data_IF_523946760543
#
_entry.id   IF_523946760543
#
_cell.length_a   1.000
_cell.length_b   1.000
_cell.length_c   1.000
_cell.angle_alpha   90.00
_cell.angle_beta   90.00
_cell.angle_gamma   90.00
#
_symmetry.space_group_name_H-M   'P 1'
#
loop_
_entity.id
_entity.type
_entity.pdbx_description
1 polymer ?
#
# COMPACT_ATOMS: atom_id res chain seq x y z
N UNK A 1 7.00 -6.43 -12.95
CA UNK A 1 6.07 -6.17 -12.19
C UNK A 1 6.35 -5.22 -10.86
N UNK A 2 5.26 -4.12 -10.67
CA UNK A 2 4.91 -3.25 -9.88
C UNK A 2 3.35 -3.43 -9.16
N UNK A 3 3.44 -2.74 -8.22
CA UNK A 3 1.90 -2.80 -7.74
C UNK A 3 1.45 -1.33 -7.94
N UNK A 4 0.75 -0.83 -8.39
CA UNK A 4 0.06 0.07 -9.16
C UNK A 4 -0.71 0.96 -7.26
N UNK A 5 -0.49 2.18 -6.83
CA UNK A 5 -0.59 2.48 -6.01
C UNK A 5 -1.18 3.58 -6.25
N UNK A 6 -2.40 4.51 -5.04
CA UNK A 6 -2.73 5.72 -5.17
C UNK A 6 -3.23 5.93 -3.23
N UNK A 7 -2.57 7.31 -3.03
CA UNK A 7 -2.97 7.88 -1.67
C UNK A 7 -3.72 8.95 -2.07
N UNK A 8 -5.05 8.74 -1.43
CA UNK A 8 -6.70 9.61 -2.06
C UNK A 8 -6.32 10.89 -0.95
N UNK A 9 -6.20 11.13 0.37
CA UNK A 9 -6.11 11.63 1.44
C UNK A 9 -4.20 12.08 1.39
N UNK A 10 -3.57 12.74 0.56
CA UNK A 10 -2.10 12.61 1.33
C UNK A 10 -1.85 14.02 2.47
N UNK A 11 -1.14 13.47 3.46
CA UNK A 11 -0.47 14.51 4.13
C UNK A 11 0.46 14.43 4.42
N UNK A 12 0.50 16.35 3.61
CA UNK A 12 1.48 17.50 3.76
C UNK A 12 2.00 18.59 4.47
N UNK A 13 2.91 18.44 5.41
CA UNK A 13 3.46 19.49 6.53
C UNK A 13 4.96 19.68 6.82
N UNK A 14 5.41 20.69 7.67
CA UNK A 14 6.80 20.57 8.23
C UNK A 14 7.17 18.93 8.97
N UNK A 15 6.59 18.26 9.17
CA UNK A 15 6.88 16.85 9.01
C UNK A 15 7.05 15.77 8.25
N UNK A 16 6.15 16.02 7.41
CA UNK A 16 5.74 15.20 6.45
C UNK A 16 5.80 16.08 4.79
N UNK A 17 6.93 15.75 4.06
CA UNK A 17 7.42 16.09 3.10
C UNK A 17 6.48 15.28 1.83
N UNK A 18 6.10 16.38 0.71
CA UNK A 18 5.21 15.98 -0.24
C UNK A 18 6.02 14.47 -1.13
N UNK A 19 4.76 13.40 -1.04
CA UNK A 19 5.61 12.27 -1.84
C UNK A 19 4.34 12.07 -3.15
N UNK A 20 4.62 11.21 -3.85
CA UNK A 20 3.97 10.97 -5.05
C UNK A 20 2.82 9.96 -4.82
N UNK A 21 1.41 10.74 -5.39
CA UNK A 21 0.47 10.51 -4.45
C UNK A 21 -0.33 9.23 -5.80
N UNK A 22 0.67 8.33 -6.61
CA UNK A 22 0.32 7.70 -7.41
C UNK A 22 1.83 7.36 -7.98
N UNK A 23 1.61 5.86 -8.27
CA UNK A 23 2.75 5.25 -9.13
C UNK A 23 2.66 3.90 -8.67
N UNK A 24 4.23 3.28 -8.99
CA UNK A 24 4.33 1.81 -8.93
C UNK A 24 5.31 1.55 -8.02
N UNK A 25 5.25 0.76 -7.28
CA UNK A 25 6.33 -0.12 -6.06
C UNK A 25 6.31 -1.29 -6.14
N UNK A 26 7.27 -2.19 -5.41
CA UNK A 26 7.68 -3.50 -5.75
C UNK A 26 7.27 -3.83 -4.20
N UNK A 27 7.46 -2.89 -3.42
CA UNK A 27 7.71 -3.65 -1.71
C UNK A 27 6.82 -2.07 -1.20
N UNK A 28 5.66 -1.94 -0.52
CA UNK A 28 5.11 -1.14 0.26
C UNK A 28 4.66 -1.39 1.46
N UNK A 29 5.93 -0.80 2.20
CA UNK A 29 5.50 -0.93 4.09
C UNK A 29 4.38 0.72 4.32
N UNK A 30 3.41 -0.35 5.17
CA UNK A 30 2.20 0.62 5.63
C UNK A 30 2.33 0.94 6.79
N UNK A 31 2.61 1.63 7.93
CA UNK A 31 1.54 1.65 9.31
C UNK A 31 0.86 2.72 9.63
N UNK A 32 0.01 1.72 10.60
CA UNK A 32 -1.55 2.06 10.35
C UNK A 32 -1.37 3.34 11.78
N UNK A 33 -1.71 4.81 11.72
CA UNK A 33 -1.88 5.74 12.43
C UNK A 33 -3.24 5.70 13.24
N UNK A 34 -4.42 5.30 12.72
CA UNK A 34 -5.88 5.22 12.84
C UNK A 34 -6.34 4.33 14.03
N UNK A 35 -7.10 4.71 15.27
CA UNK A 35 -7.68 3.93 16.03
C UNK A 35 -8.52 3.00 15.47
N UNK A 36 -9.43 2.84 14.67
CA UNK A 36 -9.83 2.24 14.51
C UNK A 36 -9.86 2.08 12.90
N UNK A 37 -8.64 1.59 12.45
CA UNK A 37 -8.05 1.13 10.70
C UNK A 37 -8.25 -0.01 10.16
N UNK A 38 -8.43 -0.49 8.93
CA UNK A 38 -8.67 -1.33 8.08
C UNK A 38 -7.84 -1.61 7.06
N UNK A 39 -7.36 -2.63 7.00
CA UNK A 39 -6.97 -2.68 5.53
C UNK A 39 -7.93 -3.68 5.13
N UNK A 40 -8.19 -3.59 3.92
CA UNK A 40 -9.37 -4.08 2.64
C UNK A 40 -8.51 -4.26 1.82
N UNK A 41 -8.73 -6.02 1.54
CA UNK A 41 -8.54 -6.53 0.40
C UNK A 41 -9.57 -7.33 -0.51
N UNK A 42 -9.30 -7.37 -1.95
CA UNK A 42 -9.87 -7.48 -3.01
C UNK A 42 -11.17 -6.61 -3.07
N UNK A 43 -11.84 -5.66 -2.40
CA UNK A 43 -12.86 -5.40 -2.13
C UNK A 43 -13.62 -5.86 -0.95
N UNK A 44 -13.00 -6.88 -0.50
CA UNK A 44 -14.16 -7.82 0.14
C UNK A 44 -13.85 -8.16 2.06
N UNK A 45 -12.38 -8.15 1.99
CA UNK A 45 -11.86 -8.48 2.79
C UNK A 45 -11.46 -7.50 3.76
N UNK A 46 -11.64 -7.49 5.24
CA UNK A 46 -11.33 -6.42 6.16
C UNK A 46 -10.63 -6.97 7.42
N UNK A 47 -9.38 -6.52 7.25
CA UNK A 47 -8.47 -7.09 8.22
C UNK A 47 -7.92 -6.20 9.31
N UNK A 48 -8.83 -5.78 10.48
CA UNK A 48 -8.19 -5.14 11.43
C UNK A 48 -6.98 -4.51 10.96
N UNK A 49 -6.64 -3.01 11.13
CA UNK A 49 -5.50 -2.55 11.34
C UNK A 49 -5.78 -1.20 12.16
N UNK A 50 -5.52 -1.30 13.63
CA UNK A 50 -5.56 -0.39 14.60
C UNK A 50 -3.92 0.48 14.33
N UNK A 51 -4.12 1.68 15.39
CA UNK A 51 -2.59 2.04 15.58
C UNK A 51 -1.57 1.60 15.95
N UNK A 52 -0.33 1.56 15.11
CA UNK A 52 0.48 0.91 15.59
C UNK A 52 1.17 -0.34 14.40
N UNK A 53 -0.16 -0.80 14.00
CA UNK A 53 -0.07 -2.17 12.96
C UNK A 53 0.56 -1.61 11.74
N UNK A 54 1.49 -2.91 11.44
CA UNK A 54 2.05 -2.62 10.47
C UNK A 54 2.08 -3.61 9.35
N UNK A 55 2.10 -3.48 7.93
CA UNK A 55 1.50 -4.35 6.92
C UNK A 55 2.38 -4.16 5.89
N UNK A 56 3.46 -5.26 5.27
CA UNK A 56 4.44 -5.01 4.10
C UNK A 56 3.80 -6.09 3.19
N UNK A 57 3.62 -5.05 1.91
CA UNK A 57 2.85 -5.88 0.60
C UNK A 57 3.96 -5.99 -0.20
N UNK A 58 4.14 -6.90 -0.73
CA UNK A 58 5.10 -7.30 -1.95
C UNK A 58 4.54 -8.49 -2.72
N UNK A 59 5.44 -8.65 -3.71
CA UNK A 59 5.04 -9.34 -5.26
C UNK A 59 5.76 -10.92 -4.83
N UNK A 60 5.28 -11.73 -4.51
CA UNK A 60 6.12 -13.46 -4.75
C UNK A 60 6.39 -13.26 -6.15
N UNK A 61 7.79 -13.48 -6.27
CA UNK A 61 8.01 -13.67 -7.93
C UNK A 61 7.82 -14.85 -8.70
N UNK A 62 7.45 -15.75 -7.59
CA UNK A 62 6.91 -17.37 -8.29
C UNK A 62 5.64 -17.23 -8.76
N UNK A 63 4.80 -16.05 -8.00
CA UNK A 63 2.92 -15.98 -8.30
C UNK A 63 2.71 -14.92 -8.92
N UNK A 64 4.29 -14.25 -9.66
CA UNK A 64 3.89 -12.28 -10.21
C UNK A 64 3.55 -12.74 -11.55
N UNK A 65 2.34 -11.91 -12.22
CA UNK A 65 1.85 -12.04 -13.14
C UNK A 65 2.86 -11.69 -14.54
N UNK A 66 3.06 -12.82 -15.50
CA UNK A 66 4.60 -12.68 -16.02
C UNK A 66 3.60 -11.98 -17.78
N UNK A 67 3.86 -10.97 -17.63
CA UNK A 67 3.55 -10.55 -19.00
C UNK A 67 3.99 -10.71 -19.96
N UNK A 68 3.62 -11.25 -20.84
CA UNK A 68 4.73 -12.01 -22.21
C UNK A 68 4.74 -10.52 -23.28
N UNK A 69 6.09 -10.59 -23.04
CA UNK A 69 6.93 -9.05 -24.21
C UNK A 69 6.73 -9.74 -25.12
N UNK A 70 5.98 -9.29 -26.81
CA UNK A 70 6.25 -9.74 -27.99
C UNK A 70 6.97 -8.71 -28.47
#
# INVERSE_FOLDING_TARGET
PGFAFSIREPIFNATYKRTATRGFARKIRLESRCTNGYLVLDGSTKIPFPRGSIATIEINSNDALKTVIV
#
